data_IF_230123736051
#
_entry.id   IF_230123736051
#
_cell.length_a   1.000
_cell.length_b   1.000
_cell.length_c   1.000
_cell.angle_alpha   90.00
_cell.angle_beta   90.00
_cell.angle_gamma   90.00
#
_symmetry.space_group_name_H-M   'P 1'
#
loop_
_entity.id
_entity.type
_entity.pdbx_description
1 polymer ?
#
# COMPACT_ATOMS: atom_id res chain seq x y z
N UNK A 1 -9.42 -0.68 -19.54
CA UNK A 1 -8.93 -2.01 -20.31
C UNK A 1 -7.68 -1.17 -20.56
N UNK A 2 -6.74 -2.27 -21.16
CA UNK A 2 -4.90 -1.77 -21.63
C UNK A 2 -4.89 -2.76 -22.52
N UNK A 3 -4.45 -1.97 -24.01
CA UNK A 3 -3.72 -2.74 -25.12
C UNK A 3 -2.36 -1.98 -25.20
N UNK A 4 -1.38 -3.07 -25.27
CA UNK A 4 -0.31 -2.89 -25.96
C UNK A 4 -0.19 -2.48 -27.02
N UNK A 5 0.38 -1.32 -27.58
CA UNK A 5 1.06 -0.99 -28.84
C UNK A 5 2.42 -1.53 -29.71
N UNK A 6 3.41 -1.42 -28.61
CA UNK A 6 4.49 -2.02 -29.09
C UNK A 6 5.48 -2.78 -28.37
N UNK A 7 6.21 -3.40 -28.52
CA UNK A 7 6.94 -5.12 -28.23
C UNK A 7 8.42 -4.94 -28.19
N UNK A 8 8.80 -4.11 -26.95
CA UNK A 8 10.12 -4.46 -26.51
C UNK A 8 10.00 -5.06 -24.85
N UNK A 9 10.38 -5.75 -24.54
CA UNK A 9 10.12 -6.31 -23.18
C UNK A 9 9.79 -4.82 -21.82
N UNK A 10 11.27 -4.00 -22.48
CA UNK A 10 11.00 -2.78 -21.43
C UNK A 10 10.59 -1.27 -22.14
N UNK A 11 9.94 -0.97 -23.35
CA UNK A 11 9.75 0.00 -24.16
C UNK A 11 8.48 -0.42 -24.44
N UNK A 12 7.53 -0.97 -23.27
CA UNK A 12 5.95 -0.89 -23.52
C UNK A 12 5.13 0.24 -24.08
N UNK A 13 5.08 0.16 -25.00
CA UNK A 13 3.57 1.81 -24.94
C UNK A 13 2.44 0.79 -24.47
N UNK A 14 1.47 1.37 -24.05
CA UNK A 14 0.47 0.64 -23.37
C UNK A 14 -0.77 2.23 -23.62
N UNK A 15 -2.01 1.26 -23.86
CA UNK A 15 -3.04 2.60 -23.99
C UNK A 15 -3.84 1.98 -23.40
N UNK A 16 -4.67 2.99 -22.42
CA UNK A 16 -5.79 2.70 -21.71
C UNK A 16 -6.69 3.59 -21.76
N UNK A 17 -8.36 2.42 -21.64
CA UNK A 17 -9.59 3.17 -22.17
C UNK A 17 -10.22 3.47 -20.94
N UNK A 18 -10.56 4.14 -20.62
CA UNK A 18 -10.92 4.63 -18.95
C UNK A 18 -12.83 4.96 -19.52
N UNK A 19 -13.70 4.05 -19.22
CA UNK A 19 -14.74 3.77 -19.28
C UNK A 19 -15.92 3.83 -18.26
N UNK A 20 -17.39 4.64 -18.44
CA UNK A 20 -18.07 4.54 -17.39
C UNK A 20 -19.54 3.96 -17.93
N UNK A 21 -19.77 2.54 -16.84
CA UNK A 21 -21.40 2.62 -17.06
C UNK A 21 -22.50 3.08 -16.33
N UNK A 22 -23.20 3.34 -17.37
CA UNK A 22 -24.53 4.18 -17.12
C UNK A 22 -25.65 3.45 -17.45
N UNK A 23 -26.48 3.64 -16.08
CA UNK A 23 -27.70 2.90 -16.35
C UNK A 23 -28.73 4.06 -16.22
N UNK A 24 -29.69 3.33 -17.49
CA UNK A 24 -30.73 4.46 -17.66
C UNK A 24 -31.75 5.02 -16.75
N UNK A 25 -32.40 5.71 -16.47
CA UNK A 25 -33.61 5.43 -15.55
C UNK A 25 -34.93 5.03 -16.02
N UNK A 26 -35.33 4.21 -15.56
CA UNK A 26 -36.70 3.50 -15.65
C UNK A 26 -37.89 4.71 -16.10
N UNK A 27 -37.36 5.82 -16.81
CA UNK A 27 -38.75 6.67 -17.09
C UNK A 27 -39.18 6.71 -18.21
N UNK A 28 -40.47 5.82 -17.82
CA UNK A 28 -41.60 5.44 -18.76
C UNK A 28 -42.24 3.96 -18.18
N UNK A 29 -43.37 3.83 -18.83
CA UNK A 29 -43.90 2.45 -19.15
C UNK A 29 -43.43 1.10 -19.77
N UNK A 30 -41.95 1.47 -20.30
CA UNK A 30 -41.39 0.85 -21.15
C UNK A 30 -40.70 -0.55 -20.04
N UNK A 31 -39.39 -1.80 -20.99
CA UNK A 31 -38.85 -2.49 -20.12
C UNK A 31 -37.64 -1.15 -20.14
N UNK A 32 -36.95 -1.66 -18.97
CA UNK A 32 -35.31 -0.83 -18.92
C UNK A 32 -34.90 -1.04 -20.12
N UNK A 33 -34.38 -0.07 -20.33
CA UNK A 33 -32.67 0.06 -21.42
C UNK A 33 -31.79 -0.44 -20.91
N UNK A 34 -30.60 -1.66 -21.50
CA UNK A 34 -29.93 -2.06 -21.01
C UNK A 34 -28.41 -0.99 -20.48
N UNK A 35 -27.90 -1.09 -19.59
CA UNK A 35 -27.07 -0.58 -19.33
C UNK A 35 -26.06 -0.38 -20.38
N UNK A 36 -25.40 1.08 -20.48
CA UNK A 36 -24.46 1.31 -21.56
C UNK A 36 -22.76 1.36 -20.94
N UNK A 37 -21.40 1.39 -21.70
CA UNK A 37 -20.54 1.58 -21.30
C UNK A 37 -20.27 3.02 -22.26
N UNK A 38 -19.61 4.18 -21.71
CA UNK A 38 -19.21 5.31 -22.80
C UNK A 38 -17.75 5.60 -21.89
N UNK A 39 -17.25 6.06 -23.00
CA UNK A 39 -15.73 6.51 -22.94
C UNK A 39 -15.02 7.75 -22.23
N UNK A 40 -14.70 7.63 -21.52
CA UNK A 40 -14.61 8.43 -20.45
C UNK A 40 -12.91 9.57 -21.14
N UNK A 41 -11.95 8.30 -21.21
CA UNK A 41 -10.75 9.27 -21.54
C UNK A 41 -9.84 7.93 -21.95
N UNK A 42 -8.73 8.67 -22.77
CA UNK A 42 -7.65 7.71 -23.14
C UNK A 42 -6.98 8.66 -22.84
N UNK A 43 -5.68 7.31 -22.83
CA UNK A 43 -4.10 8.03 -22.18
C UNK A 43 -3.19 6.88 -23.22
N UNK A 44 -1.87 6.95 -22.95
CA UNK A 44 -0.96 6.23 -22.99
C UNK A 44 -0.33 6.22 -22.04
N UNK A 45 0.84 5.31 -21.45
CA UNK A 45 2.08 5.21 -21.05
C UNK A 45 3.37 4.72 -21.67
N UNK A 46 4.43 4.71 -21.07
CA UNK A 46 5.49 4.16 -21.73
C UNK A 46 6.44 3.39 -20.58
N UNK A 47 6.60 2.60 -20.46
CA UNK A 47 7.11 1.38 -19.58
C UNK A 47 6.31 0.02 -19.14
N UNK A 48 6.24 -0.26 -18.39
CA UNK A 48 5.88 -1.83 -17.51
C UNK A 48 4.59 -0.86 -16.35
N UNK A 49 4.17 -0.71 -16.40
CA UNK A 49 2.83 -0.43 -16.17
C UNK A 49 2.22 -1.45 -14.98
N UNK A 50 2.69 -1.17 -13.56
CA UNK A 50 2.84 -2.07 -12.44
C UNK A 50 0.91 -1.79 -11.63
N UNK A 51 0.16 -0.72 -11.76
CA UNK A 51 -0.77 -0.24 -11.14
C UNK A 51 -1.77 1.14 -11.87
N UNK A 52 -3.20 0.97 -12.39
CA UNK A 52 -3.83 2.30 -12.27
C UNK A 52 -4.56 2.77 -11.04
N UNK A 53 -4.94 3.57 -10.70
CA UNK A 53 -5.35 4.14 -9.78
C UNK A 53 -6.82 5.36 -9.87
N UNK A 54 -7.91 5.31 -9.83
CA UNK A 54 -8.62 5.98 -9.82
C UNK A 54 -9.22 6.76 -8.62
N UNK A 55 -8.08 7.91 -8.40
CA UNK A 55 -7.91 8.83 -7.00
C UNK A 55 -8.96 9.62 -6.58
N UNK A 56 -9.60 10.02 -7.43
CA UNK A 56 -11.37 11.08 -6.81
C UNK A 56 -11.52 10.85 -8.71
N UNK A 57 -12.83 10.31 -8.73
CA UNK A 57 -14.29 10.43 -9.78
C UNK A 57 -14.55 11.45 -9.91
N UNK A 58 -14.84 12.37 -9.26
CA UNK A 58 -15.62 13.82 -9.22
C UNK A 58 -14.44 14.59 -9.50
N UNK A 59 -13.03 14.67 -8.93
CA UNK A 59 -12.15 15.64 -9.90
C UNK A 59 -11.40 15.40 -11.29
N UNK A 60 -12.14 14.03 -11.47
CA UNK A 60 -11.46 13.42 -12.76
C UNK A 60 -9.63 13.43 -12.35
N UNK A 61 -9.80 12.72 -11.46
CA UNK A 61 -7.80 12.72 -11.08
C UNK A 61 -7.92 11.05 -11.19
N UNK A 62 -6.68 11.12 -11.94
CA UNK A 62 -6.59 9.36 -12.00
C UNK A 62 -4.91 9.09 -12.26
N UNK A 63 -4.24 8.29 -11.23
CA UNK A 63 -2.80 8.13 -11.52
C UNK A 63 -2.35 6.66 -11.92
N UNK A 64 -0.82 6.28 -11.74
CA UNK A 64 -0.32 5.53 -12.70
C UNK A 64 0.85 4.48 -12.40
N UNK A 65 1.06 4.08 -11.39
CA UNK A 65 2.82 3.56 -11.39
C UNK A 65 3.32 2.76 -12.72
N UNK A 66 4.83 3.31 -13.07
CA UNK A 66 5.18 2.85 -14.02
C UNK A 66 6.51 2.42 -13.81
N UNK A 67 7.09 1.14 -14.13
CA UNK A 67 8.49 0.69 -13.70
C UNK A 67 9.43 1.58 -14.53
N UNK A 68 10.45 1.59 -14.50
CA UNK A 68 11.25 2.55 -14.87
C UNK A 68 12.72 1.36 -15.13
N UNK A 69 12.88 0.31 -16.48
CA UNK A 69 13.86 -0.45 -16.04
C UNK A 69 15.29 0.17 -16.18
N UNK A 70 15.49 1.29 -16.80
CA UNK A 70 16.66 1.94 -16.82
C UNK A 70 17.58 2.65 -15.41
N UNK A 71 16.66 2.61 -14.56
CA UNK A 71 17.02 3.34 -13.10
C UNK A 71 16.77 1.94 -12.15
N UNK A 72 15.84 1.30 -12.43
CA UNK A 72 14.90 0.34 -11.38
C UNK A 72 14.17 1.49 -10.37
N UNK A 73 13.53 2.79 -11.03
CA UNK A 73 12.31 3.49 -9.78
C UNK A 73 11.28 3.37 -10.60
N UNK A 74 10.38 4.27 -9.43
CA UNK A 74 9.02 4.14 -10.32
C UNK A 74 8.71 5.62 -10.64
N UNK A 75 8.17 5.80 -11.62
CA UNK A 75 7.70 6.50 -12.37
C UNK A 75 6.30 6.81 -12.28
N UNK A 76 5.73 8.05 -11.55
CA UNK A 76 4.76 8.62 -11.19
C UNK A 76 3.87 9.40 -12.59
N UNK A 77 2.97 8.38 -13.18
CA UNK A 77 2.24 8.93 -14.52
C UNK A 77 0.67 9.40 -13.38
N UNK A 78 0.44 11.26 -14.33
CA UNK A 78 -1.08 11.16 -13.59
C UNK A 78 -1.80 12.49 -14.70
N UNK A 79 -3.00 12.01 -14.66
CA UNK A 79 -3.92 12.86 -15.90
C UNK A 79 -4.61 13.89 -14.40
N UNK A 80 -4.10 15.09 -13.89
CA UNK A 80 -5.04 15.87 -13.23
C UNK A 80 -6.36 16.10 -13.36
N UNK A 81 -6.79 16.02 -14.70
CA UNK A 81 -7.89 15.93 -14.78
C UNK A 81 -8.03 15.40 -16.77
N UNK A 82 -8.62 14.24 -16.39
CA UNK A 82 -8.86 13.23 -17.52
C UNK A 82 -9.50 14.09 -18.99
N UNK A 83 -10.00 14.60 -18.48
CA UNK A 83 -11.31 15.89 -19.72
C UNK A 83 -10.17 16.30 -20.79
N UNK A 84 -8.87 17.29 -19.78
CA UNK A 84 -7.76 18.26 -20.32
C UNK A 84 -6.95 17.19 -20.84
N UNK A 85 -6.53 17.41 -22.15
CA UNK A 85 -5.50 16.98 -23.16
C UNK A 85 -4.23 17.45 -22.18
N UNK A 86 -3.33 17.10 -20.77
CA UNK A 86 -2.53 16.91 -20.41
C UNK A 86 -2.35 15.79 -19.50
N UNK A 87 -1.02 15.53 -19.34
CA UNK A 87 -0.55 14.35 -18.42
C UNK A 87 0.92 14.99 -17.40
N UNK A 88 1.13 14.42 -16.42
CA UNK A 88 2.29 14.56 -15.69
C UNK A 88 3.02 13.02 -15.74
N UNK A 89 3.92 13.05 -15.97
CA UNK A 89 5.06 12.03 -15.73
C UNK A 89 6.27 12.42 -15.38
N UNK A 90 6.71 12.01 -14.34
CA UNK A 90 8.06 11.95 -13.43
C UNK A 90 8.43 10.67 -12.64
N UNK A 91 9.84 10.82 -12.99
CA UNK A 91 10.52 9.76 -12.19
C UNK A 91 10.69 10.31 -11.11
N UNK A 92 10.05 9.21 -10.06
CA UNK A 92 9.80 9.47 -8.56
C UNK A 92 11.17 9.34 -7.64
N UNK A 93 12.45 8.27 -8.41
CA UNK A 93 13.43 8.17 -7.51
C UNK A 93 13.34 7.40 -6.55
N UNK A 94 12.10 6.54 -6.69
CA UNK A 94 12.37 5.89 -5.69
C UNK A 94 12.21 4.47 -6.08
N UNK A 95 13.23 3.76 -5.22
CA UNK A 95 13.24 2.48 -5.90
C UNK A 95 12.38 1.52 -5.85
N UNK A 96 12.51 0.49 -7.07
CA UNK A 96 11.11 -0.18 -7.41
C UNK A 96 11.67 -1.89 -6.74
N UNK A 97 11.32 -1.72 -5.63
CA UNK A 97 11.97 -3.06 -4.45
C UNK A 97 10.77 -4.41 -4.97
N UNK A 98 11.24 -4.98 -5.32
CA UNK A 98 10.38 -6.32 -6.06
C UNK A 98 9.34 -6.45 -4.66
N UNK A 99 10.14 -6.56 -3.65
CA UNK A 99 9.53 -7.22 -2.05
C UNK A 99 8.11 -6.25 -1.57
N UNK A 100 8.21 -4.54 -1.64
CA UNK A 100 7.62 -3.89 -1.31
C UNK A 100 6.10 -4.25 -1.88
N UNK A 101 5.04 -3.66 -1.30
CA UNK A 101 3.80 -3.33 -1.81
C UNK A 101 3.14 -2.04 -1.56
N UNK A 102 2.96 -1.97 -3.27
CA UNK A 102 2.57 -0.65 -3.54
C UNK A 102 1.58 -0.43 -3.54
N UNK A 103 0.79 1.21 -3.06
CA UNK A 103 -0.40 1.77 -3.35
C UNK A 103 -0.56 3.49 -3.59
N UNK A 104 -1.47 3.45 -4.06
CA UNK A 104 -1.19 5.29 -4.44
C UNK A 104 -2.74 6.01 -3.80
N UNK A 105 -2.81 7.19 -2.32
CA UNK A 105 -3.68 7.60 -2.34
C UNK A 105 -3.68 9.22 -2.44
N UNK A 106 -5.07 9.49 -2.61
CA UNK A 106 -5.28 11.13 -2.48
C UNK A 106 -5.42 11.34 -0.93
N UNK A 107 -4.72 12.68 -0.59
CA UNK A 107 -4.84 13.02 0.32
C UNK A 107 -4.71 14.76 0.91
N UNK A 108 -5.71 15.21 0.96
CA UNK A 108 -5.70 16.92 1.06
C UNK A 108 -4.92 17.25 -0.22
N UNK A 109 -5.21 17.06 -1.07
CA UNK A 109 -4.64 17.58 -2.62
C UNK A 109 -3.18 17.34 -2.81
N UNK A 110 -2.75 15.85 -2.47
CA UNK A 110 -1.48 15.07 -2.45
C UNK A 110 -1.64 14.15 -3.02
N UNK A 111 -0.75 13.43 -3.90
CA UNK A 111 -0.58 11.93 -4.09
C UNK A 111 0.74 11.55 -3.44
N UNK A 112 0.01 10.66 -2.27
CA UNK A 112 1.02 9.48 -1.33
C UNK A 112 1.16 8.74 -1.69
N UNK A 113 2.28 8.12 -2.27
CA UNK A 113 2.38 6.87 -2.78
C UNK A 113 3.31 6.25 -1.99
N UNK A 114 2.10 5.12 -0.95
CA UNK A 114 2.55 4.29 0.03
C UNK A 114 3.37 3.07 -0.63
N UNK A 115 4.30 2.77 0.61
CA UNK A 115 5.13 1.38 0.04
C UNK A 115 5.05 0.71 1.34
N UNK A 116 5.01 -0.53 1.20
CA UNK A 116 4.94 -1.62 2.44
C UNK A 116 6.02 -2.36 2.57
N UNK A 117 6.87 -2.22 3.37
CA UNK A 117 8.15 -3.24 3.89
C UNK A 117 7.51 -4.57 4.96
N UNK A 118 8.82 -5.38 4.97
CA UNK A 118 8.11 -6.34 5.56
C UNK A 118 8.00 -6.05 7.19
N UNK A 119 8.74 -4.95 7.64
CA UNK A 119 8.65 -4.41 8.97
C UNK A 119 8.51 -3.18 9.11
N UNK A 120 7.93 -2.38 8.29
CA UNK A 120 8.20 -1.04 8.34
C UNK A 120 7.07 -0.28 6.97
N UNK A 121 6.47 1.06 6.98
CA UNK A 121 5.98 1.52 5.81
C UNK A 121 6.63 2.89 5.44
N UNK A 122 6.56 3.16 4.75
CA UNK A 122 7.27 4.52 4.19
C UNK A 122 5.81 5.42 2.99
N UNK A 123 5.80 6.49 3.27
CA UNK A 123 4.48 7.62 2.36
C UNK A 123 5.17 8.50 1.82
N UNK A 124 5.16 9.04 0.13
CA UNK A 124 5.83 9.47 -0.21
C UNK A 124 4.99 10.59 -0.61
N UNK A 125 5.07 12.20 -0.60
CA UNK A 125 4.13 13.34 -0.78
C UNK A 125 3.83 14.28 -1.89
N UNK A 126 3.67 14.07 -3.09
CA UNK A 126 3.66 15.04 -4.07
C UNK A 126 2.00 15.93 -3.99
N UNK A 127 2.25 16.41 -3.69
CA UNK A 127 1.20 18.09 -3.46
C UNK A 127 0.61 18.06 -4.93
N UNK A 128 -0.56 17.91 -5.12
CA UNK A 128 -1.51 18.44 -6.55
C UNK A 128 -0.79 19.71 -7.93
N UNK A 129 -0.24 21.15 -6.88
CA UNK A 129 0.22 22.32 -7.08
C UNK A 129 1.48 22.10 -7.59
N UNK A 130 2.69 21.37 -7.10
CA UNK A 130 3.87 20.72 -7.47
C UNK A 130 3.79 19.88 -8.53
N UNK A 131 2.70 18.82 -9.12
CA UNK A 131 2.79 18.04 -9.57
C UNK A 131 2.35 19.15 -11.78
N UNK A 132 2.02 20.46 -10.99
CA UNK A 132 1.01 21.32 -11.98
C UNK A 132 2.29 21.50 -13.29
N UNK A 133 3.36 22.14 -12.22
CA UNK A 133 4.32 22.60 -12.91
C UNK A 133 5.12 21.84 -14.12
N UNK A 134 5.04 20.49 -13.76
CA UNK A 134 5.39 19.12 -15.00
C UNK A 134 4.30 18.86 -16.06
N UNK A 135 2.99 19.40 -15.96
CA UNK A 135 2.17 19.31 -16.96
C UNK A 135 3.13 19.41 -18.48
N UNK A 136 2.46 18.43 -19.07
CA UNK A 136 2.76 18.56 -20.83
C UNK A 136 1.58 17.75 -21.59
N UNK A 137 1.65 18.86 -22.33
CA UNK A 137 -0.08 18.69 -23.32
C UNK A 137 0.34 16.95 -24.00
N UNK A 138 -0.80 16.51 -24.08
CA UNK A 138 -0.88 14.83 -24.98
C UNK A 138 -0.99 15.42 -26.60
N UNK A 139 -0.46 14.94 -27.32
CA UNK A 139 -0.56 15.45 -28.64
C UNK A 139 -1.53 14.53 -29.68
N UNK A 140 -2.19 14.44 -30.17
CA UNK A 140 -3.35 14.26 -30.81
C UNK A 140 -3.07 13.31 -32.20
N UNK A 141 -1.33 12.48 -32.12
CA UNK A 141 -0.89 12.17 -32.99
C UNK A 141 -1.13 10.65 -32.75
N UNK A 142 -1.48 9.21 -33.29
CA UNK A 142 -1.05 8.06 -33.35
C UNK A 142 -0.31 8.08 -32.44
N UNK A 143 1.12 7.98 -32.87
CA UNK A 143 2.66 8.28 -32.83
C UNK A 143 2.94 8.78 -31.92
N UNK A 144 1.97 9.50 -30.84
CA UNK A 144 2.24 9.98 -29.55
C UNK A 144 2.61 8.91 -28.40
N UNK A 145 4.02 9.34 -28.08
CA UNK A 145 4.79 8.68 -26.70
C UNK A 145 4.61 9.27 -25.51
N UNK A 146 4.18 9.35 -24.60
CA UNK A 146 4.23 10.10 -23.41
C UNK A 146 5.31 9.70 -22.51
N UNK A 147 6.44 11.04 -22.44
CA UNK A 147 7.84 10.65 -22.03
C UNK A 147 7.93 11.50 -20.57
N UNK A 148 8.59 10.93 -19.76
CA UNK A 148 9.23 11.49 -18.32
C UNK A 148 9.72 12.88 -18.78
N UNK A 149 8.99 13.59 -17.83
CA UNK A 149 9.89 15.09 -17.79
C UNK A 149 10.58 15.24 -17.19
N UNK A 150 11.29 15.09 -16.04
CA UNK A 150 12.04 15.15 -14.99
C UNK A 150 12.33 13.98 -14.22
N UNK A 151 13.29 14.29 -13.02
CA UNK A 151 13.02 13.70 -11.34
C UNK A 151 12.39 14.06 -10.53
N UNK A 152 11.68 13.72 -10.14
CA UNK A 152 11.23 14.54 -8.92
C UNK A 152 10.93 14.32 -7.27
N UNK A 153 11.77 14.59 -6.35
CA UNK A 153 11.93 14.13 -5.22
C UNK A 153 10.30 14.27 -4.33
N UNK A 154 10.26 13.41 -3.42
CA UNK A 154 8.90 13.87 -2.81
C UNK A 154 8.82 15.11 -2.23
N UNK A 155 8.13 15.30 -1.82
CA UNK A 155 7.60 16.78 -0.92
C UNK A 155 8.09 16.73 0.71
N UNK A 156 7.58 15.60 0.92
CA UNK A 156 8.04 14.81 2.42
C UNK A 156 7.79 13.75 1.99
N UNK A 157 8.43 12.76 2.83
CA UNK A 157 8.77 11.13 3.14
C UNK A 157 8.25 11.18 4.83
N UNK A 158 7.63 10.29 5.00
CA UNK A 158 7.26 9.66 6.32
C UNK A 158 7.49 7.98 6.25
N UNK A 159 8.08 7.93 7.35
CA UNK A 159 8.25 6.62 7.60
C UNK A 159 7.77 5.92 9.47
N UNK A 160 6.91 5.09 9.24
CA UNK A 160 6.81 4.13 10.47
C UNK A 160 7.18 2.86 10.71
N UNK A 161 7.42 2.04 11.89
CA UNK A 161 7.98 0.45 11.68
C UNK A 161 6.53 0.17 11.92
N UNK A 162 5.98 -1.10 11.87
CA UNK A 162 4.92 -2.00 12.26
C UNK A 162 5.09 -2.42 13.57
N UNK A 163 3.82 -2.84 14.22
CA UNK A 163 3.84 -3.41 15.41
C UNK A 163 2.84 -4.66 15.11
N UNK A 164 3.88 -5.52 15.54
CA UNK A 164 4.08 -6.83 15.81
C UNK A 164 2.88 -6.84 17.21
N UNK A 165 2.18 -8.34 17.13
CA UNK A 165 1.43 -8.79 18.42
C UNK A 165 2.31 -9.74 19.25
N UNK A 166 2.43 -9.48 20.36
CA UNK A 166 3.47 -10.33 21.47
C UNK A 166 2.75 -11.78 21.20
N UNK A 167 4.27 -12.50 21.10
CA UNK A 167 3.54 -14.14 21.30
C UNK A 167 3.08 -14.20 22.37
N UNK A 168 1.83 -15.41 22.58
CA UNK A 168 1.21 -16.02 23.68
C UNK A 168 2.38 -16.37 24.60
N UNK A 169 2.57 -16.07 25.50
CA UNK A 169 3.70 -16.26 26.70
C UNK A 169 3.31 -17.62 26.91
N UNK A 170 4.42 -18.52 26.31
CA UNK A 170 4.52 -20.05 26.91
C UNK A 170 4.97 -19.96 28.37
N UNK A 171 3.89 -20.74 29.20
CA UNK A 171 3.93 -20.94 30.75
C UNK A 171 5.23 -21.28 30.68
N UNK A 172 6.18 -20.92 31.18
CA UNK A 172 7.42 -21.50 31.41
C UNK A 172 7.28 -22.29 32.69
N UNK A 173 7.20 -23.87 31.90
CA UNK A 173 7.32 -24.58 33.37
C UNK A 173 8.79 -24.22 34.19
N UNK A 174 8.66 -23.21 35.02
CA UNK A 174 9.09 -23.88 36.20
C UNK A 174 9.62 -25.27 36.81
N UNK A 175 10.76 -25.38 36.33
CA UNK A 175 11.88 -26.40 36.71
C UNK A 175 11.85 -25.89 38.33
N UNK A 176 11.90 -26.37 39.45
CA UNK A 176 11.94 -25.76 40.23
C UNK A 176 13.52 -26.42 40.50
N UNK A 177 14.60 -25.16 40.78
CA UNK A 177 15.16 -25.25 41.69
C UNK A 177 16.71 -25.86 41.58
N UNK A 178 17.80 -25.39 40.97
CA UNK A 178 18.77 -25.79 41.67
C UNK A 178 19.84 -24.03 41.42
N UNK A 179 19.99 -22.92 42.33
CA UNK A 179 20.81 -22.06 42.75
C UNK A 179 22.20 -22.51 42.69
N UNK A 180 22.49 -21.95 41.04
CA UNK A 180 23.86 -21.73 41.44
C UNK A 180 24.38 -20.20 40.63
N UNK A 181 25.22 -19.64 41.71
CA UNK A 181 25.86 -18.26 41.69
C UNK A 181 26.09 -17.02 40.43
N UNK A 182 25.83 -16.14 40.86
CA UNK A 182 26.29 -15.05 40.56
C UNK A 182 27.72 -14.37 40.25
N UNK A 183 28.55 -14.44 38.86
CA UNK A 183 29.75 -13.98 38.87
C UNK A 183 29.48 -12.46 37.88
N UNK A 184 30.12 -11.29 38.78
CA UNK A 184 30.18 -10.32 37.58
C UNK A 184 31.00 -10.12 36.96
N UNK A 185 30.60 -9.51 35.37
CA UNK A 185 31.78 -8.70 35.05
C UNK A 185 31.34 -7.93 33.97
N UNK A 186 31.55 -6.56 33.99
CA UNK A 186 31.01 -4.62 33.52
C UNK A 186 31.04 -5.14 32.03
N UNK A 187 29.78 -4.41 31.26
CA UNK A 187 29.70 -3.76 30.11
C UNK A 187 30.46 -2.83 29.90
N UNK A 188 31.22 -3.30 28.22
CA UNK A 188 31.18 -2.18 27.85
C UNK A 188 30.47 -1.33 26.53
N UNK A 189 30.10 -0.11 26.91
CA UNK A 189 29.23 0.54 26.07
C UNK A 189 29.73 0.89 24.45
N UNK A 190 28.87 0.57 23.75
CA UNK A 190 29.27 0.56 22.25
C UNK A 190 27.82 1.05 22.17
N UNK A 191 27.43 2.02 21.65
CA UNK A 191 26.42 2.63 21.75
C UNK A 191 26.51 2.82 20.10
N UNK A 192 25.76 1.80 19.26
CA UNK A 192 25.25 1.95 17.47
C UNK A 192 23.64 2.28 18.09
N UNK A 193 23.98 3.57 17.06
CA UNK A 193 22.82 4.19 16.46
C UNK A 193 21.71 2.91 15.73
N UNK A 194 21.10 2.23 16.48
CA UNK A 194 19.90 1.67 16.23
C UNK A 194 18.71 2.39 16.39
N UNK A 195 17.78 2.43 15.57
CA UNK A 195 16.30 2.76 16.19
C UNK A 195 15.47 1.81 16.90
N UNK A 196 14.42 2.33 18.11
CA UNK A 196 14.35 1.71 19.03
C UNK A 196 13.73 0.53 18.38
N UNK A 197 13.73 -0.84 18.96
CA UNK A 197 13.96 -2.22 18.69
C UNK A 197 11.99 -2.29 18.45
N UNK A 198 11.30 -2.68 17.17
CA UNK A 198 10.30 -3.47 17.49
C UNK A 198 10.22 -4.48 18.57
N UNK A 199 8.64 -3.73 19.64
CA UNK A 199 8.66 -4.75 20.92
C UNK A 199 8.49 -6.05 20.62
N UNK A 200 8.33 -6.51 19.33
CA UNK A 200 8.26 -7.77 18.93
C UNK A 200 8.22 -7.72 17.42
N UNK A 201 9.59 -8.89 16.98
CA UNK A 201 10.35 -9.44 16.08
C UNK A 201 8.67 -9.70 14.97
N UNK A 202 8.86 -9.30 13.43
CA UNK A 202 8.63 -9.58 12.55
C UNK A 202 8.74 -11.51 12.62
N UNK A 203 7.16 -12.59 12.59
CA UNK A 203 7.44 -13.46 12.97
C UNK A 203 7.09 -14.47 11.50
N UNK A 204 7.51 -13.69 10.79
CA UNK A 204 7.43 -14.00 9.26
C UNK A 204 8.46 -12.96 8.42
N UNK A 205 9.66 -12.88 8.82
CA UNK A 205 10.30 -12.47 8.16
C UNK A 205 11.08 -12.90 6.56
N UNK A 206 11.28 -11.72 5.50
CA UNK A 206 11.89 -12.10 4.33
C UNK A 206 13.93 -12.31 4.41
N UNK A 207 14.26 -13.67 4.28
CA UNK A 207 13.53 -15.27 3.79
C UNK A 207 12.97 -15.51 5.06
N UNK A 208 12.40 -16.71 4.89
CA UNK A 208 11.92 -17.19 3.52
C UNK A 208 10.22 -17.03 2.79
N UNK A 209 9.97 -16.05 4.16
CA UNK A 209 8.53 -15.56 3.16
C UNK A 209 8.75 -14.31 2.44
N UNK A 210 8.06 -14.29 1.33
CA UNK A 210 8.26 -13.37 0.18
C UNK A 210 6.34 -13.16 -0.07
N UNK A 211 6.37 -11.67 -0.11
CA UNK A 211 4.91 -11.16 -0.83
C UNK A 211 4.79 -11.92 -2.40
N UNK A 212 3.55 -12.69 -2.38
CA UNK A 212 2.94 -13.13 -3.41
C UNK A 212 2.34 -12.66 -3.86
N UNK A 213 1.20 -12.05 -3.20
CA UNK A 213 -0.05 -10.82 -3.59
C UNK A 213 -0.21 -9.92 -2.38
N UNK A 214 -0.73 -8.74 -2.65
CA UNK A 214 -1.14 -7.67 -1.85
C UNK A 214 -2.40 -7.42 -2.38
N UNK A 215 -3.70 -7.30 -1.43
CA UNK A 215 -4.71 -6.37 -1.89
C UNK A 215 -4.55 -5.09 -0.85
N UNK A 216 -4.82 -4.14 -1.38
CA UNK A 216 -4.97 -2.92 -0.38
C UNK A 216 -6.51 -3.00 -0.87
N UNK A 217 -7.25 -2.33 0.75
CA UNK A 217 -8.94 -2.54 0.60
C UNK A 217 -8.60 -0.49 1.35
N UNK A 218 -9.72 0.06 1.19
CA UNK A 218 -9.93 1.02 1.42
C UNK A 218 -11.57 1.09 2.35
N UNK A 219 -11.13 1.84 3.72
CA UNK A 219 -12.71 1.96 4.37
C UNK A 219 -13.60 3.14 4.05
N UNK A 220 -12.84 3.82 4.09
CA UNK A 220 -13.27 5.85 3.72
C UNK A 220 -13.60 6.12 1.93
N UNK A 221 -14.45 5.35 1.33
CA UNK A 221 -14.88 5.91 0.09
C UNK A 221 -16.19 5.95 -0.02
N UNK A 222 -16.85 6.92 0.00
CA UNK A 222 -16.28 8.14 0.02
C UNK A 222 -16.08 8.84 1.38
N UNK A 223 -15.37 9.71 1.00
CA UNK A 223 -14.39 10.36 1.98
C UNK A 223 -15.57 10.94 3.50
N UNK A 224 -16.08 10.51 4.46
CA UNK A 224 -17.14 10.75 5.25
C UNK A 224 -16.43 11.42 6.57
N UNK A 225 -16.59 12.66 7.04
CA UNK A 225 -15.82 13.51 7.84
C UNK A 225 -15.80 13.17 9.78
N UNK A 226 -16.75 12.11 9.65
CA UNK A 226 -16.48 11.20 10.87
C UNK A 226 -15.81 9.62 10.91
N UNK A 227 -15.86 9.12 9.78
CA UNK A 227 -15.38 8.26 9.34
C UNK A 227 -13.34 8.12 9.44
N UNK A 228 -13.21 7.37 10.20
CA UNK A 228 -11.67 7.22 10.60
C UNK A 228 -10.78 6.76 9.08
N UNK A 229 -9.38 7.37 9.20
CA UNK A 229 -8.94 7.62 7.95
C UNK A 229 -8.24 5.76 7.98
N UNK A 230 -9.00 4.77 8.24
CA UNK A 230 -7.89 3.90 8.34
C UNK A 230 -7.78 2.87 7.09
N UNK A 231 -6.53 2.73 5.98
CA UNK A 231 -6.69 1.74 5.49
C UNK A 231 -5.87 0.35 6.05
N UNK A 232 -6.25 -0.69 5.15
CA UNK A 232 -5.59 -2.17 5.35
C UNK A 232 -5.13 -2.66 4.37
N UNK A 233 -4.39 -3.42 4.05
CA UNK A 233 -3.36 -4.02 3.22
C UNK A 233 -3.60 -5.68 3.76
N UNK A 234 -4.33 -6.23 2.83
CA UNK A 234 -3.76 -7.78 3.01
C UNK A 234 -2.72 -8.55 1.93
N UNK A 235 -1.65 -8.76 2.61
CA UNK A 235 -0.29 -9.59 2.12
C UNK A 235 -0.29 -11.47 2.31
N UNK A 236 -0.51 -11.83 1.15
CA UNK A 236 -0.05 -13.34 0.98
C UNK A 236 1.46 -13.81 0.89
N UNK A 237 1.50 -14.36 1.95
CA UNK A 237 2.98 -14.88 2.19
C UNK A 237 3.17 -16.21 1.77
N UNK A 238 3.91 -16.34 0.63
CA UNK A 238 4.47 -17.40 0.19
C UNK A 238 5.80 -18.16 0.73
N UNK A 239 6.03 -19.01 1.18
CA UNK A 239 7.57 -19.75 1.24
C UNK A 239 8.11 -20.68 0.38
N UNK A 240 9.24 -19.69 -0.50
CA UNK A 240 9.63 -20.57 -1.60
C UNK A 240 10.41 -21.98 -1.44
N UNK A 241 10.76 -22.19 -0.77
CA UNK A 241 12.23 -22.95 0.06
C UNK A 241 11.24 -24.41 -0.28
N UNK A 242 10.37 -24.41 0.04
CA UNK A 242 9.33 -25.97 0.36
C UNK A 242 9.18 -26.18 -1.32
N UNK A 243 9.15 -27.52 -1.98
CA UNK A 243 8.81 -28.14 -2.71
C UNK A 243 7.95 -27.25 -3.76
N UNK A 244 7.82 -26.77 -5.43
CA UNK A 244 6.97 -26.27 -5.64
C UNK A 244 5.31 -26.58 -6.06
N UNK A 245 5.36 -28.09 -5.30
CA UNK A 245 3.71 -28.84 -5.61
C UNK A 245 3.04 -28.34 -4.43
N UNK A 246 3.60 -27.93 -3.24
CA UNK A 246 2.84 -27.31 -1.77
C UNK A 246 3.52 -25.96 -1.71
N UNK A 247 3.16 -25.12 -1.92
CA UNK A 247 3.51 -23.50 -1.57
C UNK A 247 2.62 -23.82 -0.54
N UNK A 248 3.68 -23.38 0.97
CA UNK A 248 2.90 -22.73 2.00
C UNK A 248 2.95 -21.24 2.29
N UNK A 249 1.60 -20.89 2.92
CA UNK A 249 1.30 -19.40 2.59
C UNK A 249 1.21 -18.84 4.32
N UNK A 250 1.31 -17.77 4.35
CA UNK A 250 0.61 -16.87 5.74
C UNK A 250 -0.14 -15.59 5.21
N UNK A 251 -1.13 -15.10 5.70
CA UNK A 251 -1.63 -14.07 5.46
C UNK A 251 -1.12 -13.01 6.79
N UNK A 252 -1.55 -11.84 6.38
CA UNK A 252 -0.64 -10.99 7.00
C UNK A 252 -1.90 -9.46 6.53
N UNK A 253 -2.57 -9.10 7.68
CA UNK A 253 -3.45 -8.49 7.40
C UNK A 253 -3.10 -6.36 8.08
N UNK A 254 -2.08 -6.03 7.50
CA UNK A 254 -1.51 -4.24 7.76
C UNK A 254 -2.76 -3.28 7.61
N UNK A 255 -2.19 -2.48 9.01
CA UNK A 255 -3.78 -1.57 9.14
C UNK A 255 -2.81 -0.53 9.64
N UNK A 256 -3.34 0.66 8.61
CA UNK A 256 -1.79 2.04 9.08
C UNK A 256 -3.39 3.13 8.25
N UNK A 257 -3.02 4.50 8.82
CA UNK A 257 -3.48 5.60 8.65
C UNK A 257 -2.93 6.76 7.77
N UNK A 258 -3.57 7.33 6.96
CA UNK A 258 -3.00 8.14 5.59
C UNK A 258 -3.16 9.86 6.27
N UNK A 259 -2.51 10.84 6.68
CA UNK A 259 -1.12 10.11 6.39
C UNK A 259 -0.62 9.15 8.23
N UNK A 260 0.43 8.53 8.04
CA UNK A 260 0.85 7.79 8.99
C UNK A 260 0.77 8.23 10.76
N UNK A 261 0.89 9.65 10.69
CA UNK A 261 0.92 10.43 11.35
C UNK A 261 0.40 12.07 11.72
N UNK A 262 -0.74 12.18 12.53
CA UNK A 262 -1.40 13.84 11.67
C UNK A 262 0.03 14.82 13.05
N UNK A 263 0.29 15.37 11.60
CA UNK A 263 1.24 16.84 11.82
C UNK A 263 0.40 17.90 12.78
N UNK A 264 0.62 18.03 14.29
CA UNK A 264 -0.37 18.78 15.11
C UNK A 264 -0.02 20.09 14.55
N UNK A 265 -1.22 20.55 13.98
CA UNK A 265 -1.13 22.33 14.65
C UNK A 265 -0.71 23.01 13.52
N UNK A 266 -1.48 23.78 12.15
CA UNK A 266 -1.37 24.83 11.71
C UNK A 266 0.05 25.61 11.10
N UNK A 267 1.10 24.99 11.38
CA UNK A 267 2.50 24.75 10.47
C UNK A 267 1.97 24.86 9.21
N UNK A 268 1.36 25.53 8.51
CA UNK A 268 1.18 26.24 7.14
C UNK A 268 2.73 26.13 6.61
N UNK A 269 2.85 25.44 5.31
CA UNK A 269 3.97 25.53 4.41
C UNK A 269 3.71 26.39 4.06
N UNK A 270 4.42 27.98 4.67
CA UNK A 270 4.70 29.02 3.90
C UNK A 270 5.56 28.73 2.94
N UNK A 271 5.15 28.80 1.62
CA UNK A 271 6.17 28.61 0.86
C UNK A 271 6.78 30.83 0.76
N UNK A 272 7.38 30.81 1.72
CA UNK A 272 8.22 32.23 1.87
C UNK A 272 8.68 32.23 0.39
N UNK A 273 8.40 32.81 -0.62
CA UNK A 273 8.99 33.22 -1.60
C UNK A 273 9.48 34.80 -1.04
N UNK A 274 10.31 35.18 -0.09
CA UNK A 274 11.05 36.39 -0.02
C UNK A 274 11.92 36.84 -0.79
N UNK A 275 11.15 37.53 -2.18
CA UNK A 275 11.75 38.45 -2.74
C UNK A 275 12.38 40.00 -1.96
N UNK A 276 13.51 39.96 -1.77
CA UNK A 276 14.06 41.31 -1.01
C UNK A 276 13.37 42.13 -2.02
N UNK A 277 12.67 42.86 -0.75
CA UNK A 277 12.67 44.72 -1.15
C UNK A 277 13.93 45.51 -1.19
N UNK A 278 15.02 45.83 -2.04
CA UNK A 278 15.45 46.94 -1.86
C UNK A 278 14.96 47.95 -1.50
N UNK A 279 15.20 48.72 -0.24
CA UNK A 279 15.04 50.09 -0.18
C UNK A 279 16.36 50.64 0.81
N UNK A 280 17.27 51.46 0.30
CA UNK A 280 18.18 52.40 1.56
C UNK A 280 17.46 52.99 1.87
N UNK A 281 18.47 53.52 3.20
CA UNK A 281 18.43 54.72 3.90
C UNK A 281 19.50 54.79 4.65
N UNK A 282 20.21 56.19 4.13
CA UNK A 282 21.38 56.44 5.01
C UNK A 282 21.43 57.07 6.08
N UNK A 283 22.12 57.12 7.05
CA UNK A 283 22.64 58.02 7.70
C UNK A 283 23.50 57.99 8.59
N UNK A 284 25.06 58.68 8.56
CA UNK A 284 25.78 59.61 9.83
C UNK A 284 26.10 58.92 11.31
N UNK A 285 27.75 58.96 11.20
CA UNK A 285 28.79 59.36 11.43
C UNK A 285 28.68 58.93 13.44
N UNK A 286 30.06 58.17 13.72
CA UNK A 286 30.46 58.24 15.30
C UNK A 286 31.84 57.64 15.03
N UNK A 287 32.43 58.24 15.14
CA UNK A 287 34.38 57.38 15.33
C UNK A 287 34.68 57.20 16.83
N UNK A 288 35.57 56.13 17.18
CA UNK A 288 36.33 55.67 18.30
C UNK A 288 37.54 55.15 17.79
N UNK A 289 38.79 54.62 18.47
CA UNK A 289 40.08 54.53 18.34
C UNK A 289 40.32 53.40 18.57
N UNK A 290 41.13 52.45 18.12
CA UNK A 290 42.58 51.70 18.17
C UNK A 290 42.50 50.73 19.01
N UNK A 291 42.72 49.11 18.84
CA UNK A 291 43.94 48.23 19.44
C UNK A 291 44.27 47.16 18.60
N UNK A 292 45.14 46.52 18.45
CA UNK A 292 45.90 45.85 17.35
C UNK A 292 45.77 44.25 17.97
N UNK A 293 45.86 43.23 17.56
CA UNK A 293 46.67 42.13 17.36
C UNK A 293 46.58 41.49 16.06
N UNK A 294 47.50 41.14 15.76
CA UNK A 294 47.80 40.03 14.30
C UNK A 294 47.64 38.70 14.45
N UNK A 295 46.93 38.02 13.76
CA UNK A 295 48.40 36.54 13.39
C UNK A 295 47.42 36.80 12.57
N UNK A 296 48.53 36.21 11.41
CA UNK A 296 48.61 35.55 9.95
C UNK A 296 48.35 34.07 9.55
N UNK A 297 46.97 34.15 8.25
CA UNK A 297 47.41 33.58 7.02
C UNK A 297 47.88 31.91 7.34
N UNK A 298 46.87 31.28 6.69
CA UNK A 298 47.45 30.27 5.69
C UNK A 298 46.04 30.06 4.78
N UNK A 299 45.56 30.03 3.70
CA UNK A 299 44.31 29.46 2.91
C UNK A 299 44.87 28.04 2.31
N UNK A 300 43.15 27.73 2.05
CA UNK A 300 42.90 27.39 0.52
C UNK A 300 41.45 27.11 0.27
N UNK A 301 41.17 27.74 -0.86
CA UNK A 301 40.10 27.92 -1.04
C UNK A 301 39.70 25.75 -1.73
N UNK A 302 38.25 25.92 -1.80
CA UNK A 302 37.14 24.91 -2.91
C UNK A 302 36.52 24.37 -2.80
N UNK A 303 34.96 24.56 -3.21
CA UNK A 303 34.38 23.99 -3.45
C UNK A 303 33.03 24.45 -2.62
N UNK A 304 32.11 25.40 -3.26
CA UNK A 304 30.65 24.80 -2.47
C UNK A 304 30.08 24.04 -3.50
N UNK A 305 28.95 23.07 -3.07
CA UNK A 305 27.88 22.73 -3.17
C UNK A 305 26.85 22.74 -2.60
N UNK A 306 26.00 23.59 -2.22
CA UNK A 306 25.07 23.98 -1.37
C UNK A 306 23.96 22.52 -1.93
N UNK A 307 23.87 21.63 -1.27
CA UNK A 307 22.37 20.48 -0.88
C UNK A 307 21.39 21.17 -0.47
N UNK A 308 20.16 21.30 -1.36
CA UNK A 308 18.88 21.71 -0.66
C UNK A 308 18.59 20.64 0.35
N UNK A 309 18.94 20.19 1.16
CA UNK A 309 18.20 18.74 2.30
C UNK A 309 17.13 19.24 2.57
N UNK A 310 16.21 18.23 1.62
CA UNK A 310 14.73 17.92 1.93
C UNK A 310 14.63 17.42 3.30
N UNK A 311 13.59 17.43 4.30
CA UNK A 311 13.01 16.82 5.74
C UNK A 311 12.58 15.09 5.43
N UNK A 312 13.80 14.30 5.69
CA UNK A 312 13.15 12.96 5.79
C UNK A 312 12.46 13.20 7.59
N UNK A 313 10.96 12.95 7.84
CA UNK A 313 10.36 12.86 9.16
C UNK A 313 10.40 11.48 9.15
N UNK A 314 11.53 10.76 10.13
CA UNK A 314 11.13 9.80 11.34
C UNK A 314 10.90 10.01 12.53
N UNK A 315 9.82 10.06 13.22
CA UNK A 315 9.06 10.07 14.90
C UNK A 315 9.18 8.68 15.39
N UNK A 316 10.40 8.69 16.10
CA UNK A 316 10.33 7.48 17.39
C UNK A 316 9.52 8.14 18.46
N UNK A 317 8.54 7.90 18.80
CA UNK A 317 8.04 8.70 20.22
C UNK A 317 6.78 9.31 20.02
N UNK A 318 5.93 7.91 20.91
CA UNK A 318 4.66 8.28 21.64
C UNK A 318 3.43 9.41 21.52
N UNK A 319 2.61 8.19 21.04
CA UNK A 319 1.09 9.13 20.73
C UNK A 319 0.54 7.90 19.89
N UNK A 320 0.55 8.13 18.65
CA UNK A 320 -0.01 7.18 17.98
C UNK A 320 0.08 6.04 17.22
N UNK A 321 1.28 4.85 18.11
CA UNK A 321 1.44 3.80 17.97
C UNK A 321 0.44 2.51 17.77
N UNK A 322 -1.10 2.95 17.84
CA UNK A 322 -1.96 2.02 17.24
C UNK A 322 -2.40 1.75 17.01
N UNK A 323 -2.10 2.58 15.57
CA UNK A 323 -2.31 2.46 13.53
C UNK A 323 -1.63 1.94 13.13
N UNK A 324 -0.24 1.35 13.91
CA UNK A 324 0.53 0.63 13.05
C UNK A 324 0.72 -0.94 13.22
N UNK A 325 -0.70 -0.91 13.21
CA UNK A 325 -0.71 -3.25 13.90
C UNK A 325 -0.71 -3.50 12.26
N UNK A 326 -0.22 -5.23 12.94
CA UNK A 326 0.12 -6.15 11.82
C UNK A 326 -0.33 -7.00 12.33
N UNK A 327 -1.62 -7.97 11.92
CA UNK A 327 -2.10 -8.91 12.24
C UNK A 327 -1.67 -10.31 11.60
N UNK A 328 -1.70 -11.35 11.71
CA UNK A 328 -1.56 -12.52 11.11
C UNK A 328 -2.07 -13.82 11.21
N UNK A 329 -2.30 -15.23 10.43
CA UNK A 329 -2.81 -16.09 10.56
C UNK A 329 -1.60 -17.18 11.20
N UNK A 330 -1.49 -17.44 12.37
CA UNK A 330 -0.27 -18.12 12.91
C UNK A 330 0.01 -19.02 12.64
N UNK A 331 -0.84 -19.97 11.83
CA UNK A 331 -0.52 -21.40 11.27
C UNK A 331 0.02 -21.37 9.73
N UNK A 332 0.57 -21.31 8.99
CA UNK A 332 0.86 -21.79 7.61
C UNK A 332 0.12 -23.05 6.85
N UNK A 333 -0.48 -22.43 5.69
CA UNK A 333 -1.47 -23.11 5.27
C UNK A 333 -1.17 -23.60 3.63
N UNK A 334 -1.97 -23.89 2.95
CA UNK A 334 -1.72 -24.56 1.44
C UNK A 334 -3.29 -24.04 0.98
N UNK A 335 -2.89 -22.86 0.24
CA UNK A 335 -4.10 -22.72 -0.76
C UNK A 335 -4.32 -23.16 -2.02
N UNK A 336 -5.87 -23.34 -2.52
CA UNK A 336 -5.62 -23.77 -3.98
C UNK A 336 -5.61 -22.96 -4.99
N UNK A 337 -4.59 -22.93 -6.14
CA UNK A 337 -4.54 -22.42 -6.78
C UNK A 337 -4.80 -22.80 -8.33
N UNK A 338 -5.77 -22.03 -8.95
CA UNK A 338 -6.45 -22.04 -10.00
C UNK A 338 -5.40 -21.57 -11.24
N UNK A 339 -4.93 -22.69 -12.35
CA UNK A 339 -4.42 -21.86 -13.67
C UNK A 339 -5.41 -21.11 -14.65
N UNK A 340 -5.28 -20.08 -15.28
CA UNK A 340 -6.63 -19.13 -15.73
C UNK A 340 -5.57 -19.47 -17.49
N UNK A 341 -6.84 -20.08 -18.37
CA UNK A 341 -6.56 -20.54 -19.31
C UNK A 341 -5.69 -19.82 -20.10
N UNK A 342 -4.82 -20.44 -20.83
CA UNK A 342 -4.23 -20.04 -22.28
C UNK A 342 -5.14 -19.07 -23.19
N UNK A 343 -4.94 -18.26 -23.46
CA UNK A 343 -5.89 -18.05 -24.48
C UNK A 343 -4.88 -18.16 -25.73
N UNK A 344 -5.88 -18.97 -26.33
CA UNK A 344 -5.07 -19.66 -27.84
C UNK A 344 -4.98 -18.62 -28.94
N UNK A 345 -5.51 -17.43 -29.11
CA UNK A 345 -5.17 -16.85 -29.83
C UNK A 345 -3.81 -15.98 -30.25
N UNK A 346 -2.77 -16.06 -29.26
CA UNK A 346 -1.59 -15.88 -29.84
C UNK A 346 -0.75 -17.02 -30.87
N UNK A 347 -0.77 -16.72 -32.00
CA UNK A 347 0.22 -17.27 -32.73
C UNK A 347 1.83 -16.74 -32.62
N UNK A 348 2.54 -17.05 -32.14
CA UNK A 348 3.71 -16.75 -31.69
C UNK A 348 4.80 -17.33 -30.57
N UNK A 349 4.85 -18.51 -30.32
CA UNK A 349 5.93 -18.77 -28.95
C UNK A 349 6.77 -18.09 -28.59
N UNK A 350 5.96 -18.40 -26.85
CA UNK A 350 6.59 -18.17 -25.62
C UNK A 350 5.34 -18.07 -24.69
N UNK A 351 5.02 -19.49 -24.40
CA UNK A 351 4.06 -19.68 -23.24
C UNK A 351 4.17 -19.38 -21.66
N UNK A 352 4.24 -18.16 -22.07
CA UNK A 352 4.39 -17.72 -20.44
C UNK A 352 3.88 -18.51 -19.79
N UNK A 353 3.60 -19.38 -18.86
CA UNK A 353 2.91 -20.23 -18.06
C UNK A 353 2.54 -19.19 -16.73
N UNK A 354 1.24 -19.25 -16.74
CA UNK A 354 0.45 -18.35 -16.29
C UNK A 354 0.38 -18.65 -14.99
N UNK A 355 1.07 -17.52 -13.97
CA UNK A 355 1.24 -17.87 -12.08
C UNK A 355 0.18 -18.91 -12.09
N UNK A 356 -0.04 -19.62 -11.33
CA UNK A 356 -1.31 -20.30 -10.84
C UNK A 356 -2.32 -18.82 -9.81
N UNK A 357 -3.43 -18.65 -10.01
CA UNK A 357 -3.83 -17.96 -9.12
C UNK A 357 -4.56 -18.42 -7.65
N UNK A 358 -4.08 -17.67 -6.71
CA UNK A 358 -4.53 -18.47 -5.62
C UNK A 358 -6.02 -17.78 -5.32
N UNK A 359 -6.96 -18.83 -5.04
CA UNK A 359 -8.61 -19.22 -4.43
C UNK A 359 -8.42 -18.44 -3.25
N UNK A 360 -8.53 -17.30 -3.63
CA UNK A 360 -9.05 -16.34 -2.74
C UNK A 360 -9.11 -15.02 -2.58
N UNK A 361 -10.36 -14.64 -1.47
CA UNK A 361 -10.51 -13.16 -1.72
C UNK A 361 -10.39 -12.48 -0.13
N UNK A 362 -11.01 -11.46 -0.48
CA UNK A 362 -9.86 -10.24 1.07
C UNK A 362 -11.00 -9.10 0.85
N UNK A 363 -11.36 -9.00 2.30
CA UNK A 363 -11.93 -7.61 2.84
C UNK A 363 -11.25 -6.95 3.83
N UNK A 364 -11.75 -5.72 4.28
CA UNK A 364 -11.44 -5.31 5.56
C UNK A 364 -12.03 -5.73 6.37
N UNK A 365 -10.17 -6.04 7.41
CA UNK A 365 -10.06 -7.20 8.35
C UNK A 365 -11.02 -8.99 8.43
N UNK A 366 -10.89 -9.08 6.96
CA UNK A 366 -11.28 -10.67 6.33
C UNK A 366 -10.54 -11.06 5.55
N UNK A 367 -10.63 -12.40 5.91
CA UNK A 367 -10.15 -12.94 4.19
C UNK A 367 -10.76 -14.39 4.13
N UNK A 368 -10.86 -15.03 2.76
CA UNK A 368 -11.68 -16.34 2.38
C UNK A 368 -10.69 -16.95 2.10
N UNK A 369 -10.64 -18.68 1.75
CA UNK A 369 -9.81 -18.87 0.71
C UNK A 369 -10.19 -20.53 0.78
N UNK A 370 -10.31 -20.95 -0.23
CA UNK A 370 -10.04 -22.75 -0.10
C UNK A 370 -8.25 -23.02 0.09
N UNK A 371 -8.79 -24.53 1.22
CA UNK A 371 -7.60 -24.51 1.80
C UNK A 371 -7.51 -26.30 1.13
N UNK A 372 -6.19 -26.36 0.85
CA UNK A 372 -5.61 -27.73 0.52
C UNK A 372 -5.86 -28.54 2.05
N UNK A 373 -6.88 -29.62 2.05
CA UNK A 373 -6.31 -30.80 3.31
C UNK A 373 -5.43 -31.75 2.95
N UNK A 374 -6.00 -32.24 3.68
CA UNK A 374 -5.09 -33.57 3.76
C UNK A 374 -5.84 -34.90 2.73
N UNK A 375 -5.39 -36.28 2.42
CA UNK A 375 -6.07 -37.01 1.40
C UNK A 375 -7.39 -37.50 2.31
N UNK A 376 -7.38 -37.30 3.62
CA UNK A 376 -8.57 -37.78 4.24
C UNK A 376 -9.56 -36.67 4.52
N UNK A 377 -9.41 -35.53 4.43
CA UNK A 377 -10.23 -34.68 4.58
C UNK A 377 -10.67 -33.36 4.02
N UNK A 378 -10.38 -33.60 2.59
CA UNK A 378 -10.74 -32.84 1.12
C UNK A 378 -10.18 -31.47 0.78
N UNK A 379 -10.28 -30.52 0.34
CA UNK A 379 -10.22 -28.74 0.32
C UNK A 379 -11.50 -28.58 1.45
N UNK A 380 -11.07 -27.72 1.88
CA UNK A 380 -12.04 -26.83 3.31
C UNK A 380 -11.68 -25.38 2.66
N UNK A 381 -13.17 -24.56 2.90
CA UNK A 381 -13.74 -23.27 3.23
C UNK A 381 -13.06 -23.03 4.35
N UNK A 382 -11.92 -21.66 3.75
CA UNK A 382 -11.27 -21.29 5.35
C UNK A 382 -11.68 -19.59 5.52
N UNK A 383 -11.97 -19.26 6.31
CA UNK A 383 -12.57 -17.54 6.69
C UNK A 383 -11.96 -17.32 7.79
N UNK A 384 -10.67 -16.13 7.71
CA UNK A 384 -10.44 -15.27 9.09
C UNK A 384 -11.19 -13.90 9.56
N UNK A 385 -11.48 -14.04 10.12
CA UNK A 385 -11.49 -12.25 10.79
C UNK A 385 -10.39 -11.76 11.65
N UNK A 386 -9.73 -11.19 11.05
CA UNK A 386 -8.41 -9.84 12.06
C UNK A 386 -9.27 -9.07 12.99
N UNK A 387 -8.71 -9.23 14.18
CA UNK A 387 -8.86 -8.23 14.86
C UNK A 387 -8.91 -6.64 14.55
N UNK A 388 -10.31 -5.93 15.33
CA UNK A 388 -10.47 -4.55 14.50
C UNK A 388 -9.33 -3.62 15.71
N UNK A 389 -8.83 -2.56 14.70
CA UNK A 389 -8.55 -1.07 15.23
C UNK A 389 -9.43 -0.79 16.70
N UNK A 390 -8.95 -1.05 17.84
CA UNK A 390 -9.42 0.14 18.58
C UNK A 390 -8.79 1.45 18.42
N UNK A 391 -9.58 2.38 18.13
CA UNK A 391 -9.84 3.86 17.54
C UNK A 391 -10.04 4.47 19.14
N UNK A 392 -9.04 5.66 19.28
CA UNK A 392 -9.79 5.99 20.60
C UNK A 392 -11.33 6.61 20.64
N UNK A 393 -11.63 6.70 19.38
CA UNK A 393 -13.50 6.82 19.21
C UNK A 393 -13.93 5.51 19.29
N UNK A 394 -13.81 3.98 20.21
CA UNK A 394 -13.68 2.90 19.97
C UNK A 394 -14.54 2.64 21.56
N UNK A 395 -15.01 4.07 22.57
CA UNK A 395 -16.11 4.21 23.41
C UNK A 395 -17.23 3.95 22.82
N UNK A 396 -17.34 4.24 21.21
CA UNK A 396 -18.93 3.91 20.56
C UNK A 396 -19.38 2.88 20.62
N UNK A 397 -20.65 2.64 21.25
CA UNK A 397 -21.86 1.75 21.44
C UNK A 397 -22.16 0.86 20.38
N UNK A 398 -21.75 -0.59 20.67
CA UNK A 398 -22.58 -1.31 19.60
C UNK A 398 -24.37 -1.43 18.64
N UNK A 399 -24.43 -2.03 17.79
CA UNK A 399 -26.08 -1.60 17.36
C UNK A 399 -27.24 -1.14 18.05
N UNK A 400 -26.97 -1.97 19.55
CA UNK A 400 -27.27 -2.10 20.72
C UNK A 400 -27.31 -1.00 22.12
N UNK A 401 -26.53 -0.26 21.76
CA UNK A 401 -26.12 0.41 22.78
C UNK A 401 -25.26 0.59 23.68
N UNK A 402 -25.24 -0.97 23.58
CA UNK A 402 -24.08 -1.77 24.99
C UNK A 402 -22.26 -0.75 24.19
N UNK A 403 -21.52 -0.77 25.43
CA UNK A 403 -20.12 -0.35 25.24
C UNK A 403 -19.45 -1.50 24.68
N UNK A 404 -18.90 -0.98 23.39
CA UNK A 404 -17.83 -2.40 23.49
C UNK A 404 -16.85 -2.34 24.18
N UNK A 405 -16.54 -3.52 24.94
CA UNK A 405 -15.74 -4.34 25.50
C UNK A 405 -14.55 -4.50 24.98
N UNK A 406 -13.74 -3.72 25.61
CA UNK A 406 -12.14 -4.15 25.04
C UNK A 406 -11.90 -5.75 25.53
N UNK A 407 -12.04 -6.61 24.01
CA UNK A 407 -11.68 -8.17 24.40
C UNK A 407 -10.28 -7.93 25.35
N UNK A 408 -9.71 -9.08 25.85
CA UNK A 408 -9.03 -9.46 26.43
C UNK A 408 -7.52 -9.58 25.30
N UNK A 409 -6.67 -8.37 25.42
CA UNK A 409 -5.63 -8.26 24.69
C UNK A 409 -4.81 -9.56 24.62
N UNK A 410 -5.30 -10.81 23.78
CA UNK A 410 -4.73 -11.97 23.84
C UNK A 410 -5.13 -12.22 22.75
N UNK A 411 -5.71 -11.83 22.01
CA UNK A 411 -5.59 -12.52 20.41
C UNK A 411 -4.70 -12.24 19.64
N UNK A 412 -3.78 -13.07 20.07
CA UNK A 412 -2.33 -12.45 19.37
C UNK A 412 -2.32 -13.11 17.70
N UNK A 413 -3.36 -13.08 16.64
CA UNK A 413 -3.80 -13.51 15.67
C UNK A 413 -5.03 -13.39 14.69
N UNK A 414 -4.98 -13.68 13.82
CA UNK A 414 -6.47 -13.91 13.01
C UNK A 414 -7.08 -14.83 13.46
N UNK A 415 -8.45 -14.94 13.91
CA UNK A 415 -9.31 -16.60 13.82
C UNK A 415 -9.48 -17.28 12.85
N UNK A 416 -9.34 -18.45 12.48
CA UNK A 416 -9.59 -19.11 11.20
C UNK A 416 -10.40 -19.99 12.08
N UNK A 417 -11.69 -20.18 10.97
CA UNK A 417 -12.71 -21.16 11.14
C UNK A 417 -12.67 -21.46 9.66
N UNK A 418 -13.22 -22.97 9.74
CA UNK A 418 -13.82 -23.68 8.55
C UNK A 418 -15.39 -23.47 8.41
N UNK A 419 -15.83 -23.03 7.36
CA UNK A 419 -16.97 -22.48 6.83
C UNK A 419 -17.52 -24.26 6.80
N UNK A 420 -19.17 -24.68 7.05
CA UNK A 420 -19.68 -26.02 6.91
C UNK A 420 -20.26 -25.26 5.05
N UNK A 421 -19.86 -26.79 4.33
CA UNK A 421 -20.43 -26.52 2.83
C UNK A 421 -21.63 -27.21 2.72
N UNK A 422 -22.27 -26.62 1.57
CA UNK A 422 -23.54 -27.66 1.43
C UNK A 422 -23.07 -29.11 0.25
N UNK A 423 -24.28 -29.85 0.26
CA UNK A 423 -23.31 -30.86 -0.21
C UNK A 423 -23.33 -31.13 -1.72
N UNK A 424 -24.04 -30.24 -2.36
CA UNK A 424 -24.24 -29.76 -3.30
C UNK A 424 -22.97 -28.88 -3.99
N UNK A 425 -22.20 -28.42 -3.21
CA UNK A 425 -20.82 -27.56 -3.81
C UNK A 425 -19.97 -28.29 -3.75
N UNK A 426 -18.89 -28.89 -4.35
CA UNK A 426 -17.69 -29.43 -4.86
C UNK A 426 -16.74 -28.43 -4.83
N UNK A 427 -16.02 -28.20 -4.15
CA UNK A 427 -14.61 -27.01 -3.85
C UNK A 427 -13.67 -27.17 -4.98
N UNK A 428 -13.52 -28.37 -5.63
CA UNK A 428 -12.81 -28.93 -6.73
C UNK A 428 -13.35 -28.24 -7.93
N UNK A 429 -14.55 -28.01 -8.14
CA UNK A 429 -14.73 -27.18 -9.06
C UNK A 429 -14.75 -25.05 -9.24
N UNK A 430 -14.85 -25.10 -7.97
CA UNK A 430 -14.73 -23.60 -7.68
C UNK A 430 -13.56 -22.50 -8.79
N UNK A 431 -14.03 -21.97 -9.67
CA UNK A 431 -13.07 -20.69 -10.31
C UNK A 431 -13.10 -19.47 -9.89
N UNK A 432 -13.95 -19.06 -8.82
CA UNK A 432 -13.70 -17.62 -8.44
C UNK A 432 -14.17 -17.16 -6.57
N UNK A 433 -13.99 -16.70 -6.13
CA UNK A 433 -14.21 -16.41 -4.81
C UNK A 433 -14.43 -14.89 -4.32
N UNK A 434 -15.51 -14.50 -4.00
CA UNK A 434 -15.30 -13.37 -3.40
C UNK A 434 -16.09 -13.24 -1.76
N UNK A 435 -15.55 -11.61 -1.29
CA UNK A 435 -16.77 -11.61 -0.02
C UNK A 435 -17.30 -10.34 -0.17
N UNK A 436 -18.26 -10.54 -0.13
CA UNK A 436 -19.24 -9.25 0.49
C UNK A 436 -19.59 -9.06 1.79
N UNK A 437 -18.33 -8.34 2.71
CA UNK A 437 -18.93 -7.76 4.01
C UNK A 437 -20.44 -7.35 4.06
N UNK A 438 -21.11 -6.41 3.36
CA UNK A 438 -22.36 -6.18 3.28
C UNK A 438 -23.23 -6.38 3.73
N UNK A 439 -23.52 -7.57 3.06
CA UNK A 439 -24.16 -8.82 3.52
C UNK A 439 -23.72 -10.08 3.84
N UNK A 440 -22.63 -10.02 4.43
CA UNK A 440 -21.90 -11.38 5.61
C UNK A 440 -21.77 -12.50 4.56
N UNK A 441 -21.89 -12.56 3.59
CA UNK A 441 -21.28 -13.52 2.78
C UNK A 441 -20.27 -13.84 1.58
N UNK A 442 -20.09 -15.04 1.46
CA UNK A 442 -19.59 -15.92 0.58
C UNK A 442 -19.62 -16.17 -0.37
N UNK A 443 -19.07 -15.17 -1.98
CA UNK A 443 -19.62 -15.56 -3.24
C UNK A 443 -18.54 -16.59 -3.83
N UNK A 444 -19.15 -17.90 -4.61
CA UNK A 444 -18.10 -19.01 -5.27
C UNK A 444 -18.92 -18.52 -6.20
N UNK A 445 -18.05 -18.96 -7.61
CA UNK A 445 -18.24 -20.09 -9.01
C UNK A 445 -17.57 -20.88 -8.82
N UNK A 446 -18.62 -21.77 -9.52
CA UNK A 446 -17.87 -23.00 -10.18
C UNK A 446 -17.50 -23.34 -11.66
N UNK A 447 -16.91 -24.11 -11.79
CA UNK A 447 -16.92 -24.69 -13.66
C UNK A 447 -18.53 -24.78 -14.84
N UNK A 448 -19.41 -25.21 -13.72
CA UNK A 448 -20.84 -25.21 -14.44
C UNK A 448 -21.88 -24.43 -14.27
N UNK A 449 -20.98 -23.12 -14.15
CA UNK A 449 -21.73 -22.03 -14.25
C UNK A 449 -22.55 -21.39 -12.69
N UNK A 450 -22.73 -22.50 -12.17
CA UNK A 450 -23.75 -22.36 -10.57
C UNK A 450 -22.71 -21.12 -9.85
N UNK A 451 -23.69 -20.13 -9.53
CA UNK A 451 -23.34 -19.34 -8.19
C UNK A 451 -23.67 -19.84 -6.84
N UNK A 452 -22.33 -19.94 -5.82
CA UNK A 452 -23.22 -20.35 -4.16
C UNK A 452 -22.83 -19.34 -3.72
N UNK A 453 -24.32 -18.79 -2.66
CA UNK A 453 -23.86 -16.89 -2.11
C UNK A 453 -23.87 -18.33 -0.38
N UNK A 454 -22.93 -17.91 0.24
CA UNK A 454 -22.61 -18.51 1.14
C UNK A 454 -22.46 -17.81 2.77
N UNK A 455 -23.83 -17.72 3.70
CA UNK A 455 -24.04 -16.47 4.09
C UNK A 455 -23.35 -16.86 5.33
N UNK A 456 -22.92 -15.81 6.58
CA UNK A 456 -22.05 -16.61 7.73
C UNK A 456 -22.12 -15.50 8.75
N UNK A 457 -22.62 -15.97 9.95
CA UNK A 457 -22.87 -14.96 11.19
C UNK A 457 -21.51 -14.44 11.89
#
# INVERSE_FOLDING_TARGET
MAKVLRRSYEDRLMEFVLMKLYFPSPEGSGPPSPPTFTKLATFKTFGVVMNVFLLDPSLRLLSAFVWVASSNTIALFTLLDWDVPEYVFIDTDIECSVSSNWSCILHKEQIVIHSEESDHANQYFYPLSLLRRFNRPIQDSENFVPSISTKLDPSMTMTAPFLFPSPPATPQTTLPGTFEAVEDEPATDNASDNPPPSLNPNPFPLPPWYPESAHFVRQWWPTLPTIPRLSCTVVLLSDHEVSPERGRFVLAQHYFRVPLFELDGDEHIRYQTESRPGSGSGSGSGSGSASSASSSRSGSFSGASSENSLGTLTIAGGGDHAMMKVWYVSEPFEVVCVVDGVDEDGEGGQVQAERPRPLMAVDFGHAVWVENGTATTGKRLRFVSFPPIATERDGLYDANGERWIRGPQTDVGGTVRTLDIPEELDLNTVETINIDQSQGAVILSVKSGKIFILCYE
#
